data_IF_493021956565
#
_entry.id   IF_493021956565
#
_cell.length_a   1.000
_cell.length_b   1.000
_cell.length_c   1.000
_cell.angle_alpha   90.00
_cell.angle_beta   90.00
_cell.angle_gamma   90.00
#
_symmetry.space_group_name_H-M   'P 1'
#
loop_
_entity.id
_entity.type
_entity.pdbx_description
1 polymer ?
#
# COMPACT_ATOMS: atom_id res chain seq x y z
N UNK A 1 87.35 31.23 12.18
CA UNK A 1 87.74 30.14 13.45
C UNK A 1 86.58 30.41 13.83
N UNK A 2 85.76 29.03 13.50
CA UNK A 2 85.57 27.91 14.49
C UNK A 2 84.47 28.36 15.94
N UNK A 3 83.82 27.56 16.22
CA UNK A 3 83.52 26.26 16.94
C UNK A 3 81.99 25.65 17.27
N UNK A 4 82.45 24.39 16.68
CA UNK A 4 81.32 23.95 16.78
C UNK A 4 81.25 23.47 18.48
N UNK A 5 79.61 23.48 19.10
CA UNK A 5 79.33 22.97 19.72
C UNK A 5 78.42 22.37 19.64
N UNK A 6 78.31 20.66 19.79
CA UNK A 6 77.51 19.40 19.43
C UNK A 6 76.82 19.17 20.58
N UNK A 7 75.77 19.31 20.53
CA UNK A 7 74.38 18.86 21.96
C UNK A 7 73.72 17.76 21.22
N UNK A 8 73.87 16.72 21.87
CA UNK A 8 73.55 15.44 21.73
C UNK A 8 72.03 15.11 22.35
N UNK A 9 70.70 14.82 22.21
CA UNK A 9 69.56 15.50 22.58
C UNK A 9 69.46 13.64 22.45
N UNK A 10 68.78 13.17 23.25
CA UNK A 10 68.86 11.71 24.33
C UNK A 10 67.18 11.29 23.45
N UNK A 11 67.22 10.59 22.51
CA UNK A 11 65.88 9.99 22.09
C UNK A 11 65.13 9.30 23.14
N UNK A 12 63.89 9.89 24.24
CA UNK A 12 63.47 9.07 24.49
C UNK A 12 62.08 8.65 23.52
N UNK A 13 62.29 7.15 23.16
CA UNK A 13 61.24 6.72 22.68
C UNK A 13 60.10 6.74 23.66
N UNK A 14 58.94 7.11 24.00
CA UNK A 14 57.33 6.79 24.31
C UNK A 14 56.57 5.65 23.44
N UNK A 15 56.84 4.60 23.44
CA UNK A 15 55.63 3.36 22.89
C UNK A 15 54.54 3.87 23.68
N UNK A 16 53.48 4.77 22.68
CA UNK A 16 52.15 4.80 22.87
C UNK A 16 51.30 3.32 22.68
N UNK A 17 51.10 2.30 23.33
CA UNK A 17 50.48 1.48 23.23
C UNK A 17 49.04 2.14 23.34
N UNK A 18 48.48 2.14 21.32
CA UNK A 18 46.86 2.67 21.30
C UNK A 18 46.17 1.11 21.04
N UNK A 19 45.61 0.86 22.52
CA UNK A 19 45.00 -0.01 22.06
C UNK A 19 43.03 0.31 20.96
N UNK A 20 43.60 -0.44 20.40
CA UNK A 20 42.55 -0.29 19.35
C UNK A 20 41.41 -1.20 19.50
N UNK A 21 40.46 -0.63 20.43
CA UNK A 21 39.14 -1.23 20.76
C UNK A 21 38.24 -1.30 19.47
N UNK A 22 38.29 -2.83 18.96
CA UNK A 22 37.83 -2.88 17.65
C UNK A 22 36.03 -3.13 18.12
N UNK A 23 35.42 -1.84 18.58
CA UNK A 23 33.94 -2.01 18.70
C UNK A 23 33.29 -2.53 17.49
N UNK A 24 33.41 -3.58 17.47
CA UNK A 24 32.55 -4.31 16.46
C UNK A 24 30.76 -3.51 16.94
N UNK A 25 30.22 -2.09 16.12
CA UNK A 25 29.23 -2.53 15.79
C UNK A 25 28.36 -3.54 15.55
N UNK A 26 27.96 -4.88 16.13
CA UNK A 26 27.36 -5.52 15.42
C UNK A 26 25.57 -4.27 15.21
N UNK A 27 25.43 -4.29 14.11
CA UNK A 27 23.72 -3.77 13.36
C UNK A 27 23.39 -5.07 14.22
N UNK A 28 22.83 -5.02 16.08
CA UNK A 28 21.43 -5.56 15.81
C UNK A 28 20.43 -4.78 14.50
N UNK A 29 20.36 -5.97 13.62
CA UNK A 29 19.34 -6.25 12.90
C UNK A 29 17.82 -6.97 14.15
N UNK A 30 17.62 -6.26 14.75
CA UNK A 30 16.25 -5.90 15.34
C UNK A 30 15.27 -5.50 14.08
N UNK A 31 14.81 -6.59 13.25
CA UNK A 31 13.96 -6.79 12.68
C UNK A 31 13.18 -6.98 13.72
N UNK A 32 11.59 -5.73 13.89
CA UNK A 32 10.61 -5.93 14.14
C UNK A 32 9.73 -7.27 13.79
N UNK A 33 10.26 -8.13 14.25
CA UNK A 33 9.18 -9.43 14.18
C UNK A 33 8.32 -9.03 14.80
N UNK A 34 7.27 -8.34 14.24
CA UNK A 34 5.81 -8.23 14.91
C UNK A 34 5.21 -9.78 15.36
N UNK A 35 5.25 -10.33 16.59
CA UNK A 35 4.52 -11.18 17.34
C UNK A 35 3.75 -12.18 16.38
N UNK A 36 3.97 -12.06 15.06
CA UNK A 36 2.76 -13.10 14.26
C UNK A 36 2.96 -14.50 14.98
N UNK A 37 1.73 -14.99 15.04
CA UNK A 37 1.58 -16.22 15.32
C UNK A 37 1.85 -17.43 13.77
N UNK A 38 2.47 -18.51 14.11
CA UNK A 38 2.76 -18.92 12.86
C UNK A 38 1.55 -19.12 12.07
N UNK A 39 1.63 -18.46 10.47
CA UNK A 39 0.16 -18.66 9.56
C UNK A 39 0.32 -20.09 9.13
N UNK A 40 -0.71 -19.88 8.85
CA UNK A 40 -1.75 -21.63 8.84
C UNK A 40 -1.66 -21.34 7.01
N UNK A 41 -0.76 -22.17 6.63
CA UNK A 41 -0.84 -22.33 5.40
C UNK A 41 -2.19 -23.12 4.28
N UNK A 42 -2.59 -22.30 3.43
CA UNK A 42 -3.99 -22.95 2.93
C UNK A 42 -3.95 -23.23 1.40
N UNK A 43 -4.40 -24.45 0.93
CA UNK A 43 -4.76 -24.33 -0.31
C UNK A 43 -5.61 -23.85 -1.11
N UNK A 44 -5.68 -22.78 -1.31
CA UNK A 44 -6.28 -21.78 -2.16
C UNK A 44 -6.48 -22.01 -3.62
N UNK A 45 -5.28 -22.48 -4.59
CA UNK A 45 -5.41 -23.12 -5.91
C UNK A 45 -6.38 -23.29 -6.85
N UNK A 46 -7.31 -24.11 -6.23
CA UNK A 46 -8.71 -24.10 -6.71
C UNK A 46 -9.19 -23.07 -7.30
N UNK A 47 -9.58 -21.77 -6.65
CA UNK A 47 -10.07 -20.34 -7.20
C UNK A 47 -9.18 -19.72 -7.58
N UNK A 48 -7.79 -19.95 -7.63
CA UNK A 48 -6.97 -18.87 -8.64
C UNK A 48 -7.03 -19.47 -9.95
N UNK A 49 -7.35 -20.96 -10.52
CA UNK A 49 -7.91 -20.76 -11.88
C UNK A 49 -6.63 -21.15 -12.66
N UNK A 50 -5.10 -21.49 -12.40
CA UNK A 50 -4.65 -21.22 -12.51
C UNK A 50 -3.28 -20.39 -12.91
N UNK A 51 -4.16 -19.14 -12.26
CA UNK A 51 -3.53 -17.88 -12.13
C UNK A 51 -2.31 -17.99 -11.03
N UNK A 52 -1.21 -16.77 -11.23
CA UNK A 52 -0.29 -16.91 -10.14
C UNK A 52 -0.49 -15.72 -9.41
N UNK A 53 -0.95 -15.53 -8.06
CA UNK A 53 -1.24 -15.00 -7.33
C UNK A 53 -0.74 -15.54 -5.80
N UNK A 54 -1.32 -14.80 -4.82
CA UNK A 54 -1.54 -14.62 -3.55
C UNK A 54 -2.86 -14.39 -2.80
N UNK A 55 -3.05 -14.95 -1.51
CA UNK A 55 -4.29 -15.11 -0.91
C UNK A 55 -3.92 -14.56 0.88
N UNK A 56 -3.98 -13.12 1.26
CA UNK A 56 -3.62 -13.50 2.92
C UNK A 56 -5.06 -12.90 3.42
N UNK A 57 -5.64 -13.79 4.55
CA UNK A 57 -6.33 -13.49 5.56
C UNK A 57 -6.18 -12.99 7.05
N UNK A 58 -6.38 -12.12 7.71
CA UNK A 58 -5.94 -12.08 9.00
C UNK A 58 -7.09 -11.97 9.51
N UNK A 59 -7.47 -12.66 10.36
CA UNK A 59 -8.11 -12.32 12.06
C UNK A 59 -7.77 -11.74 12.78
N UNK A 60 -7.84 -10.43 13.25
CA UNK A 60 -7.31 -9.39 14.11
C UNK A 60 -7.18 -10.24 15.65
N UNK A 61 -8.72 -10.20 16.05
CA UNK A 61 -8.97 -11.02 17.43
C UNK A 61 -8.34 -12.30 18.00
N UNK A 62 -8.40 -13.05 16.87
CA UNK A 62 -7.03 -14.33 17.28
C UNK A 62 -6.16 -14.34 17.05
N UNK A 63 -5.38 -12.97 15.93
CA UNK A 63 -3.89 -12.73 15.64
C UNK A 63 -3.69 -14.41 14.75
N UNK A 64 -4.31 -14.60 13.90
CA UNK A 64 -4.29 -16.00 12.76
C UNK A 64 -4.05 -15.24 11.47
N UNK A 65 -3.14 -15.89 10.61
CA UNK A 65 -2.84 -15.48 9.63
C UNK A 65 -3.36 -16.70 8.71
N UNK A 66 -3.84 -16.99 6.99
CA UNK A 66 -4.49 -17.70 6.56
C UNK A 66 -4.18 -17.34 5.49
N UNK A 67 -2.85 -17.77 4.87
CA UNK A 67 -2.06 -17.61 3.33
C UNK A 67 -2.01 -18.68 2.39
N UNK A 68 -2.27 -18.31 1.40
CA UNK A 68 -1.87 -19.26 0.44
C UNK A 68 -0.98 -18.53 -0.37
N UNK A 69 0.10 -19.29 -0.99
CA UNK A 69 1.44 -19.19 -1.72
C UNK A 69 2.16 -17.57 -0.88
N UNK A 70 2.56 -18.23 0.20
CA UNK A 70 3.66 -17.79 1.03
C UNK A 70 4.76 -16.78 0.63
N UNK A 71 5.17 -17.18 -0.72
CA UNK A 71 6.41 -16.35 -1.30
C UNK A 71 6.08 -14.96 -1.71
N UNK A 72 4.66 -15.38 -2.55
CA UNK A 72 4.36 -13.74 -3.12
C UNK A 72 3.34 -13.50 -2.29
N UNK A 73 3.35 -13.71 -0.70
CA UNK A 73 2.08 -12.75 0.44
C UNK A 73 3.58 -12.05 0.51
N UNK A 74 4.71 -12.15 0.89
CA UNK A 74 5.53 -11.02 1.69
C UNK A 74 6.07 -10.57 0.42
N UNK A 75 5.98 -10.66 -0.84
CA UNK A 75 6.85 -9.93 -2.54
C UNK A 75 5.61 -8.45 -1.87
N UNK A 76 6.93 -6.92 -1.89
CA UNK A 76 6.05 -6.04 -1.98
C UNK A 76 5.98 -5.43 -3.43
N UNK A 77 5.19 -4.88 -3.69
CA UNK A 77 4.65 -3.88 -5.71
C UNK A 77 3.62 -3.13 -4.86
N UNK A 78 4.07 -2.15 -6.17
CA UNK A 78 2.99 -0.65 -6.03
C UNK A 78 1.74 -1.23 -5.79
N UNK A 79 0.76 -0.45 -5.07
CA UNK A 79 -0.76 -1.06 -4.29
C UNK A 79 -1.18 -0.74 -5.53
N UNK A 80 -1.37 0.60 -6.80
CA UNK A 80 -1.90 0.64 -7.56
C UNK A 80 -3.43 1.46 -7.18
N UNK A 81 -4.63 1.26 -7.32
CA UNK A 81 -5.91 1.83 -7.38
C UNK A 81 -6.22 1.07 -5.87
N UNK A 82 -5.31 0.74 -4.92
CA UNK A 82 -6.09 0.03 -3.54
C UNK A 82 -5.23 1.04 -2.46
N UNK A 83 -4.53 1.70 -3.07
CA UNK A 83 -4.17 2.76 -2.27
C UNK A 83 -4.71 4.48 -2.03
N UNK A 84 -5.57 4.35 -3.04
CA UNK A 84 -7.41 5.29 -2.90
C UNK A 84 -7.52 4.57 -1.67
N UNK A 85 -8.22 3.78 -0.67
CA UNK A 85 -8.04 3.28 0.58
C UNK A 85 -7.60 4.92 1.66
N UNK A 86 -6.41 5.19 1.08
CA UNK A 86 -5.52 5.72 2.44
C UNK A 86 -5.50 7.57 1.56
N UNK A 87 -5.85 7.44 0.49
CA UNK A 87 -5.66 8.54 -0.05
C UNK A 87 -7.36 8.97 -0.03
N UNK A 88 -8.34 8.97 0.24
CA UNK A 88 -9.65 9.06 0.34
C UNK A 88 -9.75 9.17 1.89
N UNK A 89 -8.87 8.64 2.72
CA UNK A 89 -9.09 8.69 4.05
C UNK A 89 -8.31 10.33 4.43
N UNK A 90 -6.93 10.20 3.89
CA UNK A 90 -6.22 11.65 4.11
C UNK A 90 -6.59 12.94 3.79
N UNK A 91 -7.69 12.90 2.54
CA UNK A 91 -8.17 13.82 1.80
C UNK A 91 -10.05 14.23 2.73
N UNK A 92 -10.40 13.04 3.53
CA UNK A 92 -11.53 13.31 4.20
C UNK A 92 -10.82 14.02 5.76
N UNK A 93 -9.67 13.42 6.11
CA UNK A 93 -8.77 14.03 7.61
C UNK A 93 -8.50 15.18 7.79
N UNK A 94 -8.03 15.75 6.34
CA UNK A 94 -7.42 16.67 5.93
C UNK A 94 -8.31 17.88 5.63
N UNK A 95 -10.13 17.68 5.23
CA UNK A 95 -10.33 18.38 4.81
C UNK A 95 -10.98 18.60 3.55
N UNK A 96 -10.02 18.57 2.85
CA UNK A 96 -9.86 18.62 1.56
C UNK A 96 -11.18 17.63 0.75
N UNK A 97 -11.78 16.78 1.29
CA UNK A 97 -12.58 15.98 0.79
C UNK A 97 -13.94 16.88 2.04
N UNK A 98 -14.71 17.56 1.12
CA UNK A 98 -16.02 17.52 2.01
C UNK A 98 -17.25 16.29 1.79
N UNK A 99 -17.35 16.12 2.86
CA UNK A 99 -18.41 14.95 2.32
C UNK A 99 -19.57 15.78 1.63
N UNK A 100 -20.63 17.30 2.05
CA UNK A 100 -20.86 17.84 1.73
C UNK A 100 -21.46 18.74 0.00
N UNK A 101 -19.66 18.88 0.09
CA UNK A 101 -18.98 19.30 -1.10
C UNK A 101 -18.16 18.99 -1.87
N UNK A 102 -17.87 17.62 -2.50
CA UNK A 102 -16.85 16.90 -2.53
C UNK A 102 -16.54 17.02 -4.45
N UNK A 103 -17.31 18.09 -4.96
CA UNK A 103 -16.93 17.84 -6.50
C UNK A 103 -16.19 18.28 -7.02
N UNK A 104 -15.03 17.40 -7.66
CA UNK A 104 -13.97 18.32 -8.40
C UNK A 104 -14.48 18.64 -9.98
N UNK A 105 -13.89 19.84 -10.29
CA UNK A 105 -13.94 19.38 -11.65
C UNK A 105 -13.33 18.68 -12.90
N UNK A 106 -13.52 18.11 -13.87
CA UNK A 106 -13.27 17.90 -14.99
C UNK A 106 -12.10 18.82 -15.29
N UNK A 107 -11.30 18.48 -16.01
CA UNK A 107 -10.10 19.79 -17.04
C UNK A 107 -10.66 19.68 -18.00
N UNK A 108 -11.43 18.63 -18.55
CA UNK A 108 -11.34 18.30 -20.15
C UNK A 108 -10.63 17.61 -20.74
N UNK A 109 -9.68 16.57 -20.47
CA UNK A 109 -8.89 15.60 -20.74
C UNK A 109 -9.61 14.43 -21.16
N UNK A 110 -9.88 13.97 -22.22
CA UNK A 110 -10.21 12.96 -22.25
C UNK A 110 -9.49 11.65 -22.00
N UNK A 111 -10.26 10.94 -21.07
CA UNK A 111 -9.72 9.51 -20.51
C UNK A 111 -10.03 8.06 -21.06
N UNK A 112 -9.19 7.13 -21.52
CA UNK A 112 -9.90 6.04 -22.04
C UNK A 112 -11.35 5.73 -21.47
N UNK A 113 -11.35 6.04 -19.96
CA UNK A 113 -12.49 5.29 -18.98
C UNK A 113 -13.32 6.73 -19.16
N UNK A 114 -14.57 6.58 -19.44
CA UNK A 114 -15.49 7.24 -19.54
C UNK A 114 -16.23 7.98 -18.92
N UNK A 115 -16.35 6.78 -17.66
CA UNK A 115 -16.84 7.45 -16.25
C UNK A 115 -15.43 8.44 -15.70
N UNK A 116 -14.42 8.78 -15.65
CA UNK A 116 -13.73 9.75 -15.53
C UNK A 116 -14.02 10.92 -16.29
N UNK A 117 -14.73 10.88 -17.37
CA UNK A 117 -14.84 12.45 -18.16
C UNK A 117 -15.83 13.45 -17.89
N UNK A 118 -15.93 13.55 -16.97
CA UNK A 118 -17.31 14.54 -15.88
C UNK A 118 -16.78 14.78 -14.85
N UNK A 119 -17.26 15.94 -14.13
CA UNK A 119 -17.05 16.11 -12.36
C UNK A 119 -17.64 15.05 -11.57
N UNK A 120 -16.63 14.91 -10.69
CA UNK A 120 -16.88 13.87 -9.82
C UNK A 120 -16.78 13.99 -8.53
N UNK A 121 -17.85 13.83 -7.54
CA UNK A 121 -17.94 13.51 -6.43
C UNK A 121 -16.75 12.57 -5.30
N UNK A 122 -16.51 12.36 -4.24
CA UNK A 122 -15.33 11.29 -4.08
C UNK A 122 -15.95 9.87 -3.90
N UNK A 123 -17.42 9.85 -3.49
CA UNK A 123 -17.81 8.35 -3.85
C UNK A 123 -17.71 7.81 -5.07
N UNK A 124 -18.57 8.50 -6.04
CA UNK A 124 -18.24 8.34 -7.49
C UNK A 124 -16.89 7.71 -7.94
N UNK A 125 -15.98 8.78 -7.58
CA UNK A 125 -14.69 8.93 -8.14
C UNK A 125 -13.88 7.13 -7.65
N UNK A 126 -14.72 6.87 -6.03
CA UNK A 126 -13.82 5.86 -5.24
C UNK A 126 -14.42 4.50 -6.14
N UNK A 127 -15.46 4.53 -6.52
CA UNK A 127 -16.46 3.52 -7.36
C UNK A 127 -15.65 3.11 -8.50
N UNK A 128 -15.39 4.49 -9.60
CA UNK A 128 -15.13 4.10 -10.76
C UNK A 128 -13.38 4.22 -10.77
N UNK A 129 -13.04 4.43 -10.04
CA UNK A 129 -11.57 4.20 -9.66
C UNK A 129 -10.38 5.59 -10.01
N UNK A 130 -11.15 6.71 -10.17
CA UNK A 130 -10.92 7.78 -10.75
C UNK A 130 -9.46 8.48 -10.45
N UNK A 131 -8.00 8.24 -11.56
CA UNK A 131 -6.84 8.83 -10.71
C UNK A 131 -6.81 10.18 -10.61
N UNK A 132 -7.35 11.06 -11.43
CA UNK A 132 -7.35 12.05 -11.78
C UNK A 132 -7.80 12.92 -10.32
N UNK A 133 -8.88 12.28 -9.91
CA UNK A 133 -9.27 12.90 -8.63
C UNK A 133 -8.72 12.55 -7.79
N UNK A 134 -8.18 11.28 -7.15
CA UNK A 134 -6.64 11.11 -6.25
C UNK A 134 -5.74 11.50 -6.40
N UNK A 135 -4.99 11.97 -7.41
CA UNK A 135 -4.11 12.33 -7.68
C UNK A 135 -3.86 14.14 -7.26
N UNK A 136 -4.79 14.76 -7.21
CA UNK A 136 -5.84 16.37 -7.08
C UNK A 136 -5.69 15.90 -5.75
N UNK A 137 -6.51 15.14 -4.96
CA UNK A 137 -6.67 14.73 -3.52
C UNK A 137 -5.28 15.01 -2.66
N UNK A 138 -4.11 14.33 -3.52
CA UNK A 138 -3.02 14.21 -3.00
C UNK A 138 -1.44 15.13 -2.89
N UNK A 139 -1.80 15.92 -4.37
CA UNK A 139 -1.71 17.26 -4.26
C UNK A 139 -1.92 18.22 -3.31
N UNK A 140 -3.16 18.28 -3.10
CA UNK A 140 -4.01 19.16 -1.91
C UNK A 140 -3.35 19.46 -0.58
N UNK A 141 -3.71 17.39 -0.06
CA UNK A 141 -3.22 16.94 0.80
C UNK A 141 -1.73 17.58 1.16
N UNK A 142 -0.80 17.32 0.51
CA UNK A 142 0.53 17.68 0.26
C UNK A 142 1.62 16.64 1.18
N UNK A 143 2.99 16.87 0.13
CA UNK A 143 3.49 15.04 0.68
C UNK A 143 4.27 15.04 1.85
N UNK A 144 4.38 15.93 2.87
CA UNK A 144 4.43 16.20 4.31
C UNK A 144 3.65 15.53 4.92
N UNK A 145 2.12 15.79 4.77
CA UNK A 145 1.05 14.97 5.40
C UNK A 145 0.98 13.43 5.05
N UNK A 146 1.72 13.06 3.33
CA UNK A 146 1.12 11.79 3.50
C UNK A 146 2.07 11.37 3.53
N UNK A 147 4.02 11.49 3.85
CA UNK A 147 4.76 10.85 4.32
C UNK A 147 4.37 10.54 5.67
N UNK A 148 3.82 11.49 6.65
CA UNK A 148 3.96 11.16 8.17
C UNK A 148 2.23 9.93 8.51
N UNK A 149 1.50 10.34 7.43
CA UNK A 149 0.47 8.78 7.38
C UNK A 149 0.95 7.66 7.31
N UNK A 150 1.90 7.43 5.88
CA UNK A 150 2.50 6.16 5.45
C UNK A 150 3.35 6.02 6.68
N UNK A 151 4.31 6.43 7.64
CA UNK A 151 4.69 6.42 8.55
C UNK A 151 4.03 5.87 9.69
N UNK A 152 2.79 6.54 10.03
CA UNK A 152 2.55 6.28 11.14
C UNK A 152 1.43 4.95 10.80
N UNK A 153 1.35 4.30 9.89
CA UNK A 153 0.24 3.23 9.30
C UNK A 153 1.27 2.11 8.93
N UNK A 154 3.11 2.60 9.16
CA UNK A 154 3.94 1.46 8.38
C UNK A 154 3.69 0.78 7.15
N UNK A 155 3.11 1.74 5.93
CA UNK A 155 2.44 1.32 4.93
C UNK A 155 4.14 1.07 4.01
N UNK A 156 3.67 -0.43 3.79
CA UNK A 156 4.88 -0.96 3.17
C UNK A 156 6.29 -0.49 3.58
N UNK A 157 6.87 0.29 2.06
CA UNK A 157 8.18 1.08 2.22
C UNK A 157 8.03 2.32 2.55
N UNK A 158 6.97 2.96 2.61
CA UNK A 158 6.95 4.03 2.86
C UNK A 158 7.45 5.55 1.65
N UNK A 159 7.97 4.82 0.45
CA UNK A 159 8.80 5.56 -0.35
C UNK A 159 7.72 6.43 -1.46
N UNK A 160 7.74 7.74 -1.10
CA UNK A 160 7.15 8.81 -1.98
C UNK A 160 8.26 9.31 -2.68
N UNK A 161 9.06 9.19 -3.12
CA UNK A 161 10.45 9.80 -3.32
C UNK A 161 10.13 10.16 -4.90
N UNK A 162 9.40 9.41 -5.37
CA UNK A 162 9.02 9.55 -7.08
C UNK A 162 7.20 10.21 -7.03
N UNK A 163 6.97 11.53 -6.67
CA UNK A 163 6.06 11.99 -6.64
C UNK A 163 4.94 11.69 -7.56
N UNK A 164 5.53 12.61 -8.63
CA UNK A 164 4.44 12.62 -9.63
C UNK A 164 4.94 10.94 -10.65
N UNK A 165 5.39 10.01 -10.10
CA UNK A 165 5.66 8.76 -10.53
C UNK A 165 6.78 8.53 -11.43
N UNK A 166 6.98 7.40 -11.37
CA UNK A 166 8.10 6.76 -12.84
C UNK A 166 8.11 7.51 -14.06
N UNK A 167 8.97 7.83 -14.44
CA UNK A 167 8.92 8.70 -15.72
C UNK A 167 9.26 7.23 -17.11
N UNK A 168 8.94 6.40 -17.07
CA UNK A 168 8.92 5.12 -17.71
C UNK A 168 7.44 4.45 -17.66
N UNK A 169 6.81 5.19 -16.33
CA UNK A 169 5.25 4.66 -16.73
C UNK A 169 4.63 5.61 -16.78
N UNK A 170 3.70 6.06 -17.76
CA UNK A 170 2.66 6.66 -18.23
C UNK A 170 1.70 5.78 -18.21
N UNK A 171 0.39 5.54 -17.31
CA UNK A 171 -0.84 4.57 -17.39
C UNK A 171 -1.29 5.30 -18.50
N UNK A 172 -1.70 6.40 -18.90
CA UNK A 172 -2.47 6.35 -20.58
C UNK A 172 -0.89 7.68 -21.24
N UNK A 173 -0.28 6.58 -21.88
CA UNK A 173 0.59 7.48 -23.29
C UNK A 173 0.46 8.05 -24.23
N UNK A 174 -0.92 7.24 -24.69
CA UNK A 174 -1.80 8.22 -25.81
C UNK A 174 -1.80 9.41 -25.52
N UNK A 175 -2.54 10.25 -24.31
CA UNK A 175 -2.60 11.34 -24.32
C UNK A 175 -1.73 12.13 -23.60
N UNK A 176 -1.71 13.22 -25.04
CA UNK A 176 -0.58 13.99 -24.98
C UNK A 176 -0.77 15.36 -24.33
N UNK A 177 0.22 15.98 -23.81
CA UNK A 177 -0.11 16.98 -22.99
C UNK A 177 -0.55 17.06 -21.44
N UNK A 178 -0.92 15.79 -21.02
CA UNK A 178 -1.33 15.76 -19.40
C UNK A 178 -0.32 16.10 -18.37
N UNK A 179 -0.89 17.15 -17.48
CA UNK A 179 -0.44 17.34 -16.59
C UNK A 179 -0.31 15.46 -16.03
N UNK A 180 0.49 14.91 -15.56
CA UNK A 180 1.11 13.72 -14.96
C UNK A 180 -0.12 12.98 -13.62
N UNK A 181 -0.86 12.24 -14.70
CA UNK A 181 -1.88 11.39 -13.27
C UNK A 181 -1.61 10.76 -12.38
N UNK A 182 0.04 10.09 -13.11
CA UNK A 182 0.80 9.21 -12.71
C UNK A 182 0.95 9.82 -11.08
N UNK A 183 1.74 8.74 -10.18
CA UNK A 183 1.97 8.93 -8.96
C UNK A 183 2.91 7.85 -8.17
N UNK A 184 3.03 8.39 -7.24
CA UNK A 184 4.10 7.03 -6.65
C UNK A 184 3.86 5.60 -6.17
N UNK A 185 2.23 5.63 -6.19
CA UNK A 185 1.71 4.48 -5.51
C UNK A 185 1.44 3.49 -7.00
N UNK A 186 1.74 3.95 -8.69
CA UNK A 186 1.43 3.32 -9.24
C UNK A 186 2.84 3.04 -10.42
N UNK A 187 2.82 1.77 -9.88
CA UNK A 187 3.95 1.01 -10.61
C UNK A 187 5.07 2.04 -10.54
N UNK A 188 5.41 2.15 -9.28
CA UNK A 188 6.25 3.22 -9.15
C UNK A 188 7.09 3.38 -7.34
N UNK A 189 7.51 3.92 -6.90
CA UNK A 189 8.52 3.60 -5.60
C UNK A 189 8.13 3.33 -4.40
N UNK A 190 6.34 3.52 -4.19
CA UNK A 190 5.64 3.01 -3.44
C UNK A 190 5.81 1.49 -3.43
N UNK A 191 5.80 0.52 -2.33
CA UNK A 191 5.89 -0.50 -2.48
C UNK A 191 5.04 -1.34 -1.05
N UNK A 192 4.11 -2.56 -1.10
CA UNK A 192 3.71 -3.03 0.10
C UNK A 192 3.22 -4.47 -0.44
N UNK A 193 3.36 -5.56 0.58
CA UNK A 193 3.13 -6.98 0.18
C UNK A 193 1.86 -7.12 0.62
N UNK A 194 1.02 -7.81 0.63
CA UNK A 194 -0.13 -8.98 0.79
C UNK A 194 -0.43 -8.44 2.31
N UNK A 195 0.67 -9.55 3.00
CA UNK A 195 0.45 -9.02 4.55
C UNK A 195 0.59 -8.25 4.87
N UNK A 196 1.37 -6.91 4.65
CA UNK A 196 1.31 -5.52 4.86
C UNK A 196 -0.20 -4.67 4.27
N UNK A 197 -0.56 -5.17 2.82
CA UNK A 197 -1.91 -4.87 3.30
C UNK A 197 -2.97 -4.91 4.24
N UNK A 198 -2.77 -6.13 4.88
CA UNK A 198 -4.18 -6.72 5.65
C UNK A 198 -3.49 -6.13 7.21
N UNK A 199 -2.63 -6.21 7.52
CA UNK A 199 -1.62 -5.27 8.84
C UNK A 199 -2.39 -3.78 8.86
N UNK A 200 -2.51 -2.71 7.45
CA UNK A 200 -2.40 -1.68 7.17
C UNK A 200 -4.33 -1.63 7.54
N UNK A 201 -5.22 -2.37 7.23
CA UNK A 201 -6.46 -2.48 7.04
C UNK A 201 -6.99 -2.92 8.40
N UNK A 202 -6.16 -3.62 9.49
CA UNK A 202 -6.29 -3.61 10.58
C UNK A 202 -5.91 -2.82 11.49
N UNK A 203 -5.41 -1.82 11.04
CA UNK A 203 -4.74 -0.55 11.85
C UNK A 203 -5.79 0.79 11.77
N UNK A 204 -6.17 0.58 10.54
CA UNK A 204 -7.38 1.67 10.33
C UNK A 204 -8.75 1.27 10.81
N UNK A 205 -9.08 0.10 10.82
CA UNK A 205 -10.42 -0.45 11.02
C UNK A 205 -10.58 -0.74 12.62
N UNK A 206 -9.67 -1.36 12.83
CA UNK A 206 -9.24 -1.68 14.44
C UNK A 206 -8.83 -0.88 15.28
N UNK A 207 -7.81 -0.77 15.11
CA UNK A 207 -6.83 0.38 16.45
C UNK A 207 -7.68 2.12 15.93
N UNK A 208 -8.07 2.39 14.65
CA UNK A 208 -8.69 3.60 14.48
C UNK A 208 -7.71 4.37 15.04
N UNK A 209 -6.31 4.92 15.04
CA UNK A 209 -5.74 5.59 16.06
C UNK A 209 -5.15 6.85 14.97
N UNK A 210 -5.01 5.97 13.71
CA UNK A 210 -5.14 7.24 12.44
C UNK A 210 -5.35 8.49 11.96
N UNK A 211 -7.21 8.00 11.58
CA UNK A 211 -8.30 9.01 11.02
C UNK A 211 -9.12 8.91 12.51
N UNK A 212 -10.25 9.87 12.00
CA UNK A 212 -11.31 9.97 12.92
C UNK A 212 -12.13 9.14 12.61
N UNK A 213 -13.32 8.53 13.35
CA UNK A 213 -14.10 7.03 13.57
C UNK A 213 -15.36 7.60 12.92
N UNK A 214 -15.60 8.84 12.35
CA UNK A 214 -16.53 9.05 11.60
C UNK A 214 -15.92 9.64 9.43
N UNK A 215 -14.72 9.43 10.09
CA UNK A 215 -14.47 9.00 8.18
C UNK A 215 -13.91 8.12 7.82
N UNK A 216 -13.60 6.80 9.11
CA UNK A 216 -13.52 5.61 8.46
C UNK A 216 -14.76 4.88 8.31
N UNK A 217 -15.85 5.69 8.63
CA UNK A 217 -17.61 5.18 8.49
C UNK A 217 -17.35 5.40 7.32
N UNK A 218 -17.68 6.50 6.62
CA UNK A 218 -17.70 7.18 5.52
C UNK A 218 -16.43 6.60 4.39
N UNK A 219 -15.55 5.93 4.82
CA UNK A 219 -14.80 5.47 4.10
C UNK A 219 -15.78 3.45 3.94
N UNK A 220 -15.80 3.21 5.17
CA UNK A 220 -16.72 2.05 4.69
C UNK A 220 -17.85 1.60 4.16
N UNK A 221 -18.63 2.92 4.14
CA UNK A 221 -19.92 3.11 3.12
C UNK A 221 -19.90 3.26 2.12
N UNK A 222 -18.23 3.41 1.62
CA UNK A 222 -18.35 3.27 -0.06
C UNK A 222 -17.51 2.22 -0.75
N UNK A 223 -16.88 1.46 0.56
CA UNK A 223 -15.80 0.02 0.24
C UNK A 223 -17.00 -0.91 0.14
N UNK A 224 -18.23 -1.16 0.65
CA UNK A 224 -19.35 -1.93 0.71
C UNK A 224 -19.21 -2.92 -0.97
N UNK A 225 -19.09 -3.56 -0.69
CA UNK A 225 -19.24 -3.97 -2.44
C UNK A 225 -21.15 -4.67 -2.22
N UNK A 226 -21.56 -4.40 -3.26
CA UNK A 226 -22.98 -5.21 -3.78
C UNK A 226 -22.60 -6.92 -3.89
N UNK A 227 -23.14 -7.59 -3.04
CA UNK A 227 -22.63 -9.21 -3.00
C UNK A 227 -23.89 -9.87 -3.04
N UNK A 228 -24.83 -10.07 -4.18
CA UNK A 228 -25.77 -10.80 -4.32
C UNK A 228 -26.06 -12.26 -3.42
N UNK A 229 -25.01 -12.70 -2.46
CA UNK A 229 -24.84 -14.00 -1.83
C UNK A 229 -25.05 -14.04 -0.41
N UNK A 230 -25.48 -13.27 0.32
CA UNK A 230 -26.85 -12.97 1.03
C UNK A 230 -26.55 -13.00 2.48
N UNK A 231 -24.96 -12.88 3.14
CA UNK A 231 -24.62 -13.42 4.41
C UNK A 231 -23.51 -12.80 5.15
N UNK A 232 -22.61 -12.25 4.38
CA UNK A 232 -21.38 -11.63 4.42
C UNK A 232 -21.22 -10.21 4.09
N UNK A 233 -21.14 -9.36 4.45
CA UNK A 233 -20.54 -7.74 3.97
C UNK A 233 -19.53 -7.83 3.90
N UNK A 234 -18.75 -7.88 2.65
CA UNK A 234 -17.43 -7.33 2.13
C UNK A 234 -17.49 -6.07 1.92
N UNK A 235 -16.36 -5.16 1.83
CA UNK A 235 -15.61 -4.41 1.82
C UNK A 235 -14.23 -4.20 1.26
N UNK A 236 -14.52 -3.63 0.13
CA UNK A 236 -13.09 -3.69 -0.78
C UNK A 236 -12.72 -2.45 -1.62
N UNK A 237 -11.28 -2.66 -2.27
CA UNK A 237 -11.15 -1.63 -3.35
C UNK A 237 -9.97 -2.83 -4.67
N UNK A 238 -10.33 -2.88 -5.43
CA UNK A 238 -9.42 -3.27 -6.40
C UNK A 238 -7.95 -2.18 -7.16
N UNK A 239 -7.34 -2.63 -6.91
CA UNK A 239 -6.12 -2.07 -7.70
C UNK A 239 -6.05 -2.60 -9.53
N UNK A 240 -5.42 -2.28 -10.40
CA UNK A 240 -4.49 -3.27 -11.26
C UNK A 240 -3.35 -1.85 -12.04
N UNK A 241 -2.59 -2.59 -11.87
CA UNK A 241 -1.66 -2.18 -12.17
C UNK A 241 -0.85 -2.53 -13.77
N UNK A 242 -0.29 -1.40 -14.48
CA UNK A 242 -0.14 -0.98 -15.99
C UNK A 242 1.39 -1.10 -16.37
N UNK A 243 2.27 -1.46 -16.98
CA UNK A 243 3.46 -1.06 -17.61
C UNK A 243 3.70 -1.11 -18.83
N UNK A 244 4.03 -0.25 -19.84
CA UNK A 244 4.12 -0.77 -21.02
C UNK A 244 3.01 -1.57 -21.45
N UNK A 245 1.75 -0.86 -20.87
CA UNK A 245 0.47 -1.09 -22.26
C UNK A 245 -0.29 -2.14 -21.52
N UNK A 246 0.88 -2.81 -20.85
CA UNK A 246 0.25 -4.11 -19.86
C UNK A 246 -0.24 -4.14 -18.49
N UNK A 247 -1.14 -5.32 -18.06
CA UNK A 247 -1.33 -5.04 -17.17
C UNK A 247 -0.37 -6.74 -16.42
N UNK A 248 -0.48 -5.97 -15.04
CA UNK A 248 1.13 -6.27 -14.63
C UNK A 248 0.87 -7.33 -13.23
N UNK A 249 -0.10 -6.03 -12.34
CA UNK A 249 -0.50 -6.76 -11.28
C UNK A 249 -2.15 -6.12 -11.30
N UNK A 250 -2.59 -7.31 -10.22
CA UNK A 250 -3.88 -7.12 -9.92
C UNK A 250 -4.07 -7.29 -8.08
N UNK A 251 -4.89 -6.43 -7.74
CA UNK A 251 -5.65 -6.37 -6.09
C UNK A 251 -6.82 -6.63 -5.61
N UNK A 252 -7.27 -7.02 -4.88
CA UNK A 252 -8.35 -6.60 -4.11
C UNK A 252 -7.85 -6.47 -2.67
N UNK A 253 -8.45 -5.57 -1.92
CA UNK A 253 -7.93 -5.24 -0.65
C UNK A 253 -8.97 -4.46 0.10
N UNK A 254 -8.81 -5.52 1.33
CA UNK A 254 -10.50 -4.77 2.01
C UNK A 254 -10.46 -6.10 3.46
N UNK A 255 -11.49 -6.09 4.05
CA UNK A 255 -12.16 -6.87 4.83
C UNK A 255 -13.38 -7.60 4.65
N UNK A 256 -14.20 -8.25 5.60
CA UNK A 256 -15.65 -8.76 5.81
C UNK A 256 -15.74 -9.09 7.41
N UNK A 257 -16.89 -9.23 7.25
CA UNK A 257 -17.75 -9.22 8.50
C UNK A 257 -18.63 -10.46 8.76
N UNK A 258 -18.14 -11.81 9.41
CA UNK A 258 -18.97 -12.92 9.54
C UNK A 258 -18.84 -13.32 10.90
N UNK A 259 -20.35 -13.91 11.58
CA UNK A 259 -20.28 -14.06 12.91
C UNK A 259 -19.54 -13.66 14.04
N UNK A 260 -19.79 -11.96 14.12
CA UNK A 260 -19.15 -11.25 14.63
C UNK A 260 -17.66 -10.68 14.57
N UNK A 261 -17.00 -11.67 13.98
CA UNK A 261 -15.74 -11.49 14.04
C UNK A 261 -15.22 -10.08 12.74
N UNK A 262 -14.21 -9.56 12.47
CA UNK A 262 -13.48 -8.95 10.99
C UNK A 262 -12.24 -9.47 10.36
N UNK A 263 -12.29 -10.04 9.53
CA UNK A 263 -11.36 -10.77 8.51
C UNK A 263 -10.51 -9.86 7.53
N UNK A 264 -9.70 -9.44 8.27
CA UNK A 264 -8.87 -8.81 6.41
C UNK A 264 -8.23 -9.36 5.83
N UNK A 265 -7.96 -8.91 4.55
CA UNK A 265 -7.81 -9.57 3.31
C UNK A 265 -7.12 -8.88 2.32
N UNK A 266 -5.82 -9.40 1.63
CA UNK A 266 -5.81 -8.95 -0.05
C UNK A 266 -5.37 -10.27 -0.60
N UNK A 267 -6.08 -10.11 -1.46
CA UNK A 267 -5.96 -10.73 -2.91
C UNK A 267 -4.99 -10.04 -3.47
N UNK A 268 -3.82 -10.80 -4.36
CA UNK A 268 -3.04 -10.55 -5.56
C UNK A 268 -2.60 -11.20 -6.46
N UNK A 269 -2.60 -11.03 -8.06
CA UNK A 269 -2.62 -11.50 -9.07
C UNK A 269 -0.92 -11.35 -8.92
N UNK A 270 0.34 -12.06 -9.97
CA UNK A 270 0.80 -11.30 -10.43
C UNK A 270 1.49 -11.82 -11.67
N UNK A 271 0.50 -11.65 -12.73
CA UNK A 271 0.16 -12.14 -13.61
C UNK A 271 -0.62 -11.42 -15.16
N UNK A 272 0.44 -11.37 -16.53
CA UNK A 272 0.05 -10.52 -17.12
C UNK A 272 -1.70 -10.91 -17.30
N UNK A 273 -2.35 -9.65 -17.78
CA UNK A 273 -3.42 -9.48 -18.52
C UNK A 273 -4.64 -10.05 -17.21
N UNK A 274 -4.79 -9.61 -16.08
CA UNK A 274 -4.88 -9.74 -15.11
C UNK A 274 -5.70 -8.51 -14.44
N UNK A 275 -6.68 -8.36 -13.82
CA UNK A 275 -7.12 -6.59 -13.27
C UNK A 275 -7.63 -7.16 -11.74
N UNK A 276 -7.94 -6.47 -11.00
CA UNK A 276 -7.96 -6.61 -10.12
C UNK A 276 -9.89 -7.36 -10.12
N UNK A 277 -10.42 -6.73 -10.98
CA UNK A 277 -11.84 -7.71 -10.76
C UNK A 277 -11.56 -9.32 -10.78
N UNK A 278 -10.54 -9.79 -11.52
CA UNK A 278 -10.55 -11.28 -11.18
C UNK A 278 -9.75 -11.56 -9.58
N UNK A 279 -8.87 -10.50 -9.39
CA UNK A 279 -8.36 -10.51 -7.63
C UNK A 279 -9.84 -10.26 -6.94
N UNK A 280 -10.65 -9.88 -6.95
CA UNK A 280 -12.01 -9.48 -5.94
C UNK A 280 -13.25 -10.74 -6.45
N UNK A 281 -13.10 -11.16 -7.85
CA UNK A 281 -14.27 -12.91 -7.94
C UNK A 281 -12.86 -13.79 -6.86
N UNK A 282 -11.79 -14.07 -7.06
CA UNK A 282 -10.86 -15.35 -5.99
C UNK A 282 -11.69 -14.63 -4.64
N UNK A 283 -11.67 -13.44 -4.33
CA UNK A 283 -11.60 -13.06 -2.79
C UNK A 283 -12.83 -13.63 -2.09
N UNK A 284 -13.88 -13.16 -3.17
CA UNK A 284 -15.38 -13.36 -2.85
C UNK A 284 -15.32 -14.98 -3.03
N UNK A 285 -14.59 -16.04 -3.98
CA UNK A 285 -14.98 -17.36 -3.82
C UNK A 285 -14.47 -18.23 -2.62
N UNK A 286 -13.15 -17.37 -2.40
CA UNK A 286 -12.97 -17.97 -0.97
C UNK A 286 -13.35 -17.29 0.15
N UNK A 287 -13.94 -16.67 0.60
CA UNK A 287 -14.87 -15.60 1.52
C UNK A 287 -15.76 -16.42 1.45
N UNK A 288 -16.81 -16.80 0.76
CA UNK A 288 -18.40 -17.55 0.55
C UNK A 288 -18.22 -18.98 0.59
N UNK A 289 -16.90 -19.55 0.47
CA UNK A 289 -16.64 -21.11 0.41
C UNK A 289 -15.58 -21.68 1.93
N UNK A 290 -14.70 -20.82 2.41
CA UNK A 290 -14.15 -21.31 3.05
C UNK A 290 -14.39 -20.55 4.65
N UNK A 291 -14.92 -19.33 4.58
CA UNK A 291 -15.57 -18.21 5.93
C UNK A 291 -16.97 -18.45 6.11
N UNK A 292 -17.40 -18.41 5.34
CA UNK A 292 -19.48 -18.10 5.28
C UNK A 292 -20.06 -19.20 5.08
N UNK A 293 -19.64 -20.32 5.35
CA UNK A 293 -20.08 -21.42 5.19
C UNK A 293 -21.04 -21.95 6.47
#
# INVERSE_FOLDING_TARGET
MSNRKKWIISLFSIIILIAASLGGCAKSNTSNQSNMSEPIIEDYSQYFKGMKGTAVFFNGDTNKYYIYNNELADMQTAPNSSFKIISCLMGLESGIIKPSDSTMKWDGTEYPITEWNKDLEYKEAFKVSAIWYYREVLDLVGQDYVQETLNKLSYGNCDISQWEGSLNNNVFPQIKGLKSINGFWQESTLKISPIQQTEVMYKIFHDKDTFSEQNIDRLKEIMLIDNDSNKTEIYGKTGTGIMDESWVDAWFVGFFEYDNETIYFSVRLNEPNTTGQNAKEIAIDIINNEFAN
#
